data_IF_939850498288
#
_entry.id   IF_939850498288
#
_cell.length_a   1.000
_cell.length_b   1.000
_cell.length_c   1.000
_cell.angle_alpha   90.00
_cell.angle_beta   90.00
_cell.angle_gamma   90.00
#
_symmetry.space_group_name_H-M   'P 1'
#
loop_
_entity.id
_entity.type
_entity.pdbx_description
1 polymer ?
#
# COMPACT_ATOMS: atom_id res chain seq x y z
N UNK A 1 15.77 0.99 -35.40
CA UNK A 1 14.51 1.33 -35.45
C UNK A 1 13.88 0.21 -36.27
N UNK A 2 12.87 -0.12 -35.98
CA UNK A 2 12.19 -0.34 -37.37
C UNK A 2 10.89 0.31 -37.80
N UNK A 3 10.26 0.01 -38.34
CA UNK A 3 9.08 0.48 -38.93
C UNK A 3 8.09 -1.10 -39.26
N UNK A 4 7.13 -0.66 -38.35
CA UNK A 4 6.01 -2.02 -38.37
C UNK A 4 4.46 -1.40 -38.09
N UNK A 5 3.47 -1.41 -39.70
CA UNK A 5 2.42 -0.68 -39.48
C UNK A 5 1.77 0.37 -39.11
N UNK A 6 2.87 1.32 -40.25
CA UNK A 6 2.96 2.45 -39.40
C UNK A 6 3.52 2.85 -38.28
N UNK A 7 3.97 2.42 -37.35
CA UNK A 7 4.76 2.37 -35.60
C UNK A 7 6.38 2.06 -35.84
N UNK A 8 6.71 3.01 -34.95
CA UNK A 8 8.03 2.44 -34.86
C UNK A 8 8.47 1.74 -33.86
N UNK A 9 9.28 0.89 -33.92
CA UNK A 9 9.64 -0.82 -32.58
C UNK A 9 11.52 -0.19 -32.38
N UNK A 10 12.28 -0.69 -31.20
CA UNK A 10 13.16 -1.10 -31.36
C UNK A 10 13.45 -2.29 -30.89
N UNK A 11 14.77 -2.14 -31.59
CA UNK A 11 15.34 -3.66 -31.28
C UNK A 11 16.79 -3.45 -31.04
N UNK A 12 17.02 -3.88 -30.03
CA UNK A 12 18.13 -4.33 -29.52
C UNK A 12 19.37 -4.84 -30.52
N UNK A 13 20.39 -4.26 -30.75
CA UNK A 13 21.47 -4.56 -31.90
C UNK A 13 21.85 -6.08 -31.61
N UNK A 14 21.85 -6.79 -32.45
CA UNK A 14 22.11 -8.21 -32.76
C UNK A 14 21.76 -9.18 -32.51
N UNK A 15 20.02 -8.59 -32.05
CA UNK A 15 18.74 -9.74 -32.32
C UNK A 15 18.19 -9.89 -33.64
N UNK A 16 18.09 -9.04 -34.49
CA UNK A 16 17.42 -8.96 -35.69
C UNK A 16 17.17 -10.65 -36.13
N UNK A 17 18.32 -10.76 -36.13
CA UNK A 17 17.99 -12.67 -36.15
C UNK A 17 17.30 -13.70 -35.66
N UNK A 18 17.73 -13.15 -34.63
CA UNK A 18 16.47 -14.02 -33.40
C UNK A 18 15.13 -13.82 -33.51
N UNK A 19 15.16 -12.86 -33.69
CA UNK A 19 14.12 -12.13 -33.97
C UNK A 19 12.65 -12.60 -34.57
N UNK A 20 13.79 -12.47 -36.13
CA UNK A 20 13.21 -13.35 -37.35
C UNK A 20 12.73 -14.85 -36.94
N UNK A 21 13.61 -15.53 -36.24
CA UNK A 21 13.17 -17.17 -36.15
C UNK A 21 12.32 -17.40 -34.73
N UNK A 22 12.17 -16.66 -34.03
CA UNK A 22 11.17 -16.89 -32.69
C UNK A 22 9.99 -18.14 -33.15
N UNK A 23 9.80 -18.79 -32.42
CA UNK A 23 8.57 -20.03 -32.45
C UNK A 23 7.73 -19.84 -32.01
N UNK A 24 7.58 -18.87 -30.87
CA UNK A 24 6.47 -18.37 -29.79
C UNK A 24 6.96 -17.62 -28.84
N UNK A 25 6.16 -16.51 -28.53
CA UNK A 25 6.28 -15.00 -27.67
C UNK A 25 5.17 -15.41 -26.61
N UNK A 26 6.57 -15.42 -25.44
CA UNK A 26 6.19 -15.47 -23.92
C UNK A 26 6.14 -13.70 -23.39
N UNK A 27 5.08 -13.07 -23.03
CA UNK A 27 4.81 -11.99 -22.09
C UNK A 27 3.84 -12.10 -20.61
N UNK A 28 5.24 -11.08 -20.21
CA UNK A 28 4.66 -10.98 -19.04
C UNK A 28 3.57 -10.12 -18.98
N UNK A 29 2.30 -10.17 -17.99
CA UNK A 29 0.80 -8.83 -18.18
C UNK A 29 1.72 -7.55 -17.63
N UNK A 30 1.57 -7.38 -15.87
CA UNK A 30 2.06 -6.29 -15.17
C UNK A 30 3.33 -5.67 -16.12
N UNK A 31 3.23 -4.51 -16.17
CA UNK A 31 4.10 -3.58 -17.28
C UNK A 31 4.67 -3.79 -18.17
N UNK A 32 3.91 -4.73 -18.66
CA UNK A 32 4.48 -5.46 -20.46
C UNK A 32 3.21 -5.11 -21.05
N UNK A 33 2.15 -6.16 -20.82
CA UNK A 33 0.75 -5.84 -21.59
C UNK A 33 0.01 -4.47 -21.05
N UNK A 34 0.43 -4.63 -19.92
CA UNK A 34 -0.65 -3.61 -19.09
C UNK A 34 0.67 -2.23 -18.18
N UNK A 35 -0.18 -1.15 -18.69
CA UNK A 35 0.67 -0.66 -17.68
C UNK A 35 -0.29 -0.27 -16.37
N UNK A 36 0.96 -1.01 -15.38
CA UNK A 36 0.38 -0.65 -13.89
C UNK A 36 0.64 0.36 -13.17
N UNK A 37 1.66 1.50 -13.97
CA UNK A 37 2.43 2.09 -12.90
C UNK A 37 1.54 2.99 -11.54
N UNK A 38 0.62 3.01 -11.85
CA UNK A 38 -0.49 3.47 -11.18
C UNK A 38 -1.09 2.85 -9.98
N UNK A 39 -1.54 2.06 -10.77
CA UNK A 39 -3.15 0.81 -10.04
C UNK A 39 -2.41 0.41 -8.87
N UNK A 40 -1.68 -0.03 -8.05
CA UNK A 40 -1.30 -0.84 -7.46
C UNK A 40 -1.21 0.46 -6.29
N UNK A 41 -0.26 1.44 -6.54
CA UNK A 41 -0.25 2.11 -4.98
C UNK A 41 -1.29 3.40 -5.01
N UNK A 42 -2.48 3.61 -6.58
CA UNK A 42 -3.59 4.04 -6.11
C UNK A 42 -4.49 3.51 -5.09
N UNK A 43 -4.44 1.84 -5.03
CA UNK A 43 -5.34 0.99 -4.58
C UNK A 43 -4.65 0.96 -3.08
N UNK A 44 -3.84 1.20 -2.45
CA UNK A 44 -3.05 1.55 -0.96
C UNK A 44 -3.85 2.68 -0.64
N UNK A 45 -4.01 3.91 -0.77
CA UNK A 45 -3.94 5.12 -0.66
C UNK A 45 -5.30 4.83 -0.59
N UNK A 46 -6.37 4.55 -1.51
CA UNK A 46 -7.43 4.57 -1.81
C UNK A 46 -8.13 3.52 -0.44
N UNK A 47 -7.45 2.65 -0.34
CA UNK A 47 -7.85 1.66 1.22
C UNK A 47 -7.80 2.26 2.41
N UNK A 48 -6.00 3.14 2.55
CA UNK A 48 -5.91 3.83 3.65
C UNK A 48 -7.40 4.76 3.84
N UNK A 49 -7.64 5.63 2.83
CA UNK A 49 -8.07 6.89 2.52
C UNK A 49 -10.00 6.39 3.07
N UNK A 50 -10.38 4.58 2.92
CA UNK A 50 -11.04 4.71 2.68
C UNK A 50 -11.59 3.73 4.45
N UNK A 51 -11.00 3.47 4.88
CA UNK A 51 -10.61 2.82 5.77
C UNK A 51 -10.48 3.92 7.28
N UNK A 52 -10.07 5.05 7.18
CA UNK A 52 -10.30 6.02 7.88
C UNK A 52 -10.99 6.81 7.44
N UNK A 53 -11.60 6.74 6.58
CA UNK A 53 -12.76 8.11 6.42
C UNK A 53 -13.93 7.43 6.86
N UNK A 54 -14.15 5.98 5.65
CA UNK A 54 -15.62 5.18 5.96
C UNK A 54 -15.84 3.86 7.54
N UNK A 55 -14.25 3.75 7.46
CA UNK A 55 -14.74 2.50 8.56
C UNK A 55 -14.51 3.37 9.78
N UNK A 56 -13.60 4.19 9.90
CA UNK A 56 -13.39 4.70 11.12
C UNK A 56 -14.23 6.48 11.12
N UNK A 57 -14.79 6.65 10.60
CA UNK A 57 -15.43 7.75 10.28
C UNK A 57 -14.72 9.14 10.89
N UNK A 58 -13.17 9.09 10.58
CA UNK A 58 -12.20 9.78 10.96
C UNK A 58 -11.49 10.35 9.52
N UNK A 59 -10.85 11.59 10.15
CA UNK A 59 -10.33 12.51 9.07
C UNK A 59 -9.26 11.36 8.08
N UNK A 60 -9.09 11.29 7.05
CA UNK A 60 -7.93 10.03 6.89
C UNK A 60 -6.72 11.07 6.76
N UNK A 61 -5.70 10.11 7.01
CA UNK A 61 -4.40 10.81 6.87
C UNK A 61 -3.81 11.29 5.71
N UNK A 62 -2.69 12.01 5.77
CA UNK A 62 -2.02 12.94 4.56
C UNK A 62 -0.90 11.63 3.69
N UNK A 63 -1.50 10.54 3.48
CA UNK A 63 -0.68 9.97 2.62
C UNK A 63 -0.27 9.96 0.76
N UNK A 64 1.07 9.74 0.46
CA UNK A 64 0.90 10.41 -1.41
C UNK A 64 1.51 9.29 -1.79
N UNK A 65 1.61 9.01 -2.97
CA UNK A 65 2.25 8.39 -3.70
C UNK A 65 3.60 7.83 -3.49
N UNK A 66 4.26 9.40 -3.08
CA UNK A 66 5.75 9.21 -2.05
C UNK A 66 5.94 8.28 -1.44
N UNK A 67 5.19 8.47 -0.28
CA UNK A 67 5.23 7.51 0.85
C UNK A 67 5.32 5.76 0.27
N UNK A 68 4.54 5.54 -0.44
CA UNK A 68 4.55 4.24 -0.79
C UNK A 68 5.41 3.94 -1.27
N UNK A 69 6.20 4.96 -2.43
CA UNK A 69 7.38 4.51 -3.01
C UNK A 69 8.66 4.30 -1.66
N UNK A 70 8.73 5.02 -0.97
CA UNK A 70 9.52 4.86 -0.01
C UNK A 70 9.28 3.42 0.99
N UNK A 71 8.32 3.02 1.29
CA UNK A 71 8.11 1.56 1.40
C UNK A 71 9.03 0.71 0.85
N UNK A 72 8.51 0.67 -0.69
CA UNK A 72 9.13 0.41 -1.42
C UNK A 72 10.66 -0.07 -2.12
N UNK A 73 11.06 1.19 -1.71
CA UNK A 73 12.29 1.23 -1.95
C UNK A 73 13.06 0.59 -0.61
N UNK A 74 12.81 0.27 0.18
CA UNK A 74 13.37 -0.76 1.36
C UNK A 74 14.02 -1.90 0.98
N UNK A 75 13.21 -2.71 0.34
CA UNK A 75 12.84 -3.90 -0.46
C UNK A 75 12.56 -4.85 0.74
N UNK A 76 12.26 -4.63 1.64
CA UNK A 76 11.26 -5.29 2.32
C UNK A 76 10.18 -5.33 2.42
N UNK A 77 9.07 -4.47 2.11
CA UNK A 77 7.58 -4.44 1.66
C UNK A 77 8.01 -4.52 0.22
N UNK A 78 7.53 -5.86 -0.40
CA UNK A 78 7.04 -6.27 -1.54
C UNK A 78 5.37 -6.32 -1.97
N UNK A 79 4.89 -6.56 -0.40
CA UNK A 79 3.26 -6.61 -1.24
C UNK A 79 2.42 -5.70 -0.57
N UNK A 80 1.62 -5.44 -1.53
CA UNK A 80 0.90 -4.17 -1.19
C UNK A 80 0.07 -3.65 0.10
N UNK A 81 -0.52 -5.48 0.11
CA UNK A 81 -1.33 -5.37 1.52
C UNK A 81 -0.15 -5.00 2.94
N UNK A 82 0.98 -5.35 3.11
CA UNK A 82 1.84 -4.98 3.85
C UNK A 82 2.06 -3.49 4.27
N UNK A 83 2.67 -3.13 3.12
CA UNK A 83 2.44 -1.43 3.07
C UNK A 83 1.27 -0.82 3.47
N UNK A 84 0.14 -1.05 2.73
CA UNK A 84 -1.57 -1.06 3.55
C UNK A 84 -1.70 -0.96 4.85
N UNK A 85 -1.52 -2.30 5.86
CA UNK A 85 -1.38 -2.67 7.31
C UNK A 85 -0.53 -1.59 7.66
N UNK A 86 1.03 -1.53 6.97
CA UNK A 86 1.56 -0.66 8.06
C UNK A 86 1.55 0.62 8.47
N UNK A 87 0.99 1.30 7.31
CA UNK A 87 0.31 2.49 7.57
C UNK A 87 -0.63 2.93 7.89
N UNK A 88 -2.10 1.85 8.12
CA UNK A 88 -3.05 1.58 8.98
C UNK A 88 -2.54 1.42 10.43
N UNK A 89 -1.44 0.94 10.71
CA UNK A 89 -1.25 0.59 12.01
C UNK A 89 -0.56 1.86 12.58
N UNK A 90 0.22 2.25 11.76
CA UNK A 90 0.52 3.46 11.93
C UNK A 90 0.27 4.44 12.89
N UNK A 91 -0.74 4.96 11.89
CA UNK A 91 -1.46 6.25 12.29
C UNK A 91 -2.59 5.65 13.22
N UNK A 92 -3.51 4.51 13.11
CA UNK A 92 -4.20 4.56 14.08
C UNK A 92 -3.66 4.33 15.33
N UNK A 93 -2.05 3.79 15.48
CA UNK A 93 -1.50 3.69 16.79
C UNK A 93 -1.04 5.21 17.38
N UNK A 94 -0.86 6.24 16.23
CA UNK A 94 -0.98 7.52 16.79
C UNK A 94 -2.32 8.39 17.47
N UNK A 95 -3.63 7.59 16.57
CA UNK A 95 -4.56 8.21 17.03
C UNK A 95 -4.67 7.86 18.48
N UNK A 96 -4.69 6.51 18.78
CA UNK A 96 -5.00 5.88 19.80
C UNK A 96 -4.06 6.22 20.92
N UNK A 97 -2.89 6.70 20.79
CA UNK A 97 -1.88 7.35 21.78
C UNK A 97 -2.37 8.96 22.26
N UNK A 98 -3.00 9.10 21.27
CA UNK A 98 -3.52 10.56 21.53
C UNK A 98 -4.89 10.79 22.12
N UNK A 99 -5.47 9.59 22.14
CA UNK A 99 -6.44 9.38 22.57
C UNK A 99 -6.56 8.98 24.14
N UNK A 100 -7.38 9.68 24.85
CA UNK A 100 -7.61 9.40 26.49
C UNK A 100 -7.67 7.60 26.56
N UNK A 101 -8.61 7.48 27.64
CA UNK A 101 -9.28 6.27 27.64
C UNK A 101 -10.51 5.58 27.26
N UNK A 102 -10.19 4.57 26.31
CA UNK A 102 -11.48 4.20 25.29
C UNK A 102 -11.95 3.13 26.19
N UNK A 103 -13.21 2.91 25.65
CA UNK A 103 -14.07 1.71 26.29
C UNK A 103 -15.27 1.15 24.99
N UNK A 104 -14.50 0.11 24.88
CA UNK A 104 -15.31 -0.42 23.26
C UNK A 104 -16.53 -1.59 23.97
N UNK A 105 -17.57 -1.75 23.66
CA UNK A 105 -18.54 -2.71 23.82
C UNK A 105 -18.14 -4.27 22.69
N UNK A 106 -17.73 -3.40 21.58
CA UNK A 106 -17.83 -4.76 20.85
C UNK A 106 -16.29 -5.65 20.74
N UNK A 107 -16.10 -6.88 20.78
CA UNK A 107 -14.67 -7.23 20.37
C UNK A 107 -14.50 -8.11 19.39
N UNK A 108 -13.13 -7.67 19.04
CA UNK A 108 -12.82 -7.97 17.51
C UNK A 108 -13.08 -9.70 17.54
N UNK A 109 -14.09 -10.12 16.62
CA UNK A 109 -14.33 -11.41 16.52
C UNK A 109 -13.94 -11.74 14.38
N UNK A 110 -13.81 -13.37 14.48
CA UNK A 110 -13.41 -13.69 12.66
C UNK A 110 -14.58 -13.33 11.90
N UNK A 111 -15.42 -12.74 12.29
CA UNK A 111 -16.69 -12.31 10.86
C UNK A 111 -16.31 -10.76 10.40
N UNK A 112 -16.42 -10.35 9.53
CA UNK A 112 -16.18 -9.06 8.66
C UNK A 112 -17.30 -8.07 9.01
N UNK A 113 -18.45 -8.37 9.71
CA UNK A 113 -19.72 -7.70 10.24
C UNK A 113 -19.45 -7.27 11.65
N UNK A 114 -18.89 -7.99 12.28
CA UNK A 114 -18.31 -7.79 13.85
C UNK A 114 -17.26 -6.83 13.60
N UNK A 115 -15.60 -7.17 13.18
CA UNK A 115 -15.35 -6.72 12.73
C UNK A 115 -15.18 -5.18 12.39
N UNK A 116 -15.96 -4.70 11.21
CA UNK A 116 -16.73 -3.43 10.97
C UNK A 116 -17.05 -2.23 12.18
N UNK A 117 -18.18 -3.51 13.15
CA UNK A 117 -18.77 -2.62 13.75
C UNK A 117 -18.10 -1.70 15.15
N UNK A 118 -16.55 -3.29 15.42
CA UNK A 118 -15.86 -2.45 16.28
C UNK A 118 -14.89 -1.68 15.64
N UNK A 119 -14.60 -1.43 14.49
CA UNK A 119 -14.04 -0.42 14.08
C UNK A 119 -14.77 0.98 14.00
N UNK A 120 -16.14 0.60 13.61
CA UNK A 120 -17.30 1.67 13.40
C UNK A 120 -16.99 2.32 15.11
N UNK A 121 -17.16 1.38 15.63
CA UNK A 121 -17.17 2.20 17.07
C UNK A 121 -16.11 2.57 17.75
N UNK A 122 -15.03 2.26 17.35
CA UNK A 122 -13.48 2.55 18.14
C UNK A 122 -13.32 3.96 17.20
N UNK A 123 -13.86 3.97 16.08
CA UNK A 123 -14.02 5.42 15.17
C UNK A 123 -14.58 6.45 16.14
N UNK A 124 -15.58 6.22 16.60
CA UNK A 124 -16.33 7.40 17.12
C UNK A 124 -15.78 7.96 18.73
N UNK A 125 -14.86 6.94 19.43
CA UNK A 125 -14.05 7.15 20.92
C UNK A 125 -12.78 7.99 20.26
N UNK A 126 -12.44 7.78 18.86
CA UNK A 126 -10.86 8.53 18.54
C UNK A 126 -11.49 10.21 18.30
N UNK A 127 -10.75 10.98 18.70
CA UNK A 127 -10.51 12.36 17.49
C UNK A 127 -10.84 12.22 16.35
N UNK A 128 -11.41 13.11 15.91
CA UNK A 128 -11.39 13.48 14.38
C UNK A 128 -10.74 14.44 13.53
N UNK A 129 -9.50 14.23 14.65
CA UNK A 129 -8.38 14.88 13.35
C UNK A 129 -7.13 13.66 12.65
N UNK A 130 -7.09 14.30 11.57
CA UNK A 130 -5.85 13.26 10.63
C UNK A 130 -4.90 12.87 11.63
N UNK A 131 -4.26 11.62 11.52
CA UNK A 131 -2.85 11.08 12.08
C UNK A 131 -1.51 12.24 11.55
N UNK A 132 -1.11 13.40 12.46
CA UNK A 132 -0.25 14.12 12.69
C UNK A 132 1.32 13.15 12.65
N UNK A 133 1.45 12.21 12.28
CA UNK A 133 2.88 11.49 12.21
C UNK A 133 3.58 11.24 11.31
N UNK A 134 4.74 11.10 11.23
CA UNK A 134 6.01 11.29 10.29
C UNK A 134 6.56 9.92 9.67
N UNK A 135 5.59 9.61 8.94
CA UNK A 135 5.66 8.64 8.28
C UNK A 135 6.72 8.36 7.65
N UNK A 136 7.75 8.94 7.23
CA UNK A 136 9.00 8.63 6.84
C UNK A 136 10.07 8.29 7.90
N UNK A 137 9.74 8.85 8.66
CA UNK A 137 10.58 8.22 10.20
C UNK A 137 10.48 7.00 10.52
N UNK A 138 9.04 6.19 10.33
CA UNK A 138 8.59 5.12 10.66
C UNK A 138 9.42 4.24 9.44
N UNK A 139 9.47 4.48 8.09
CA UNK A 139 9.78 3.81 7.29
C UNK A 139 11.02 3.71 7.22
N UNK A 140 11.92 4.73 7.78
CA UNK A 140 13.29 4.39 8.07
C UNK A 140 13.67 3.44 9.56
N UNK A 141 12.76 3.41 10.21
CA UNK A 141 13.02 2.45 11.44
C UNK A 141 12.66 1.30 11.13
N UNK A 142 11.30 0.72 10.47
CA UNK A 142 10.96 -0.62 10.44
C UNK A 142 11.86 -1.11 9.23
N UNK A 143 12.28 -0.35 8.12
CA UNK A 143 13.62 -0.84 7.20
C UNK A 143 13.71 -2.09 6.68
N UNK A 144 14.55 -2.10 6.18
CA UNK A 144 14.80 -4.03 5.50
C UNK A 144 14.25 -5.36 6.53
N UNK A 145 13.53 -4.93 7.41
CA UNK A 145 12.93 -6.04 8.00
C UNK A 145 11.29 -6.60 8.44
N UNK A 146 10.69 -5.23 7.64
CA UNK A 146 9.32 -5.37 7.05
C UNK A 146 8.20 -5.67 8.57
N UNK A 147 7.11 -5.69 7.92
CA UNK A 147 6.33 -5.69 9.80
C UNK A 147 6.60 -7.09 10.53
N UNK A 148 7.08 -7.98 9.77
CA UNK A 148 7.84 -9.32 10.91
C UNK A 148 8.73 -8.95 11.92
N UNK A 149 9.75 -8.13 11.55
CA UNK A 149 11.01 -7.79 12.32
C UNK A 149 10.09 -6.54 13.29
N UNK A 150 9.72 -5.38 12.92
CA UNK A 150 8.80 -4.72 14.19
C UNK A 150 7.90 -5.69 15.35
N UNK A 151 7.33 -6.46 14.98
CA UNK A 151 6.83 -7.30 16.06
C UNK A 151 7.54 -8.15 17.15
N UNK A 152 8.91 -8.44 16.86
CA UNK A 152 10.14 -9.34 17.57
C UNK A 152 10.27 -8.21 18.58
N UNK A 153 10.31 -6.52 18.61
CA UNK A 153 10.85 -5.48 19.25
C UNK A 153 9.68 -4.93 19.96
N UNK A 154 8.17 -5.56 19.97
CA UNK A 154 6.98 -5.26 20.87
C UNK A 154 7.37 -6.47 22.22
#
# INVERSE_FOLDING_TARGET
KVKVNGRYAWIREGREDKIRNVKGLIFDCDGVIFDVSKSFKEAILKTVEWFFGTVLDVEPPSVNLGHIQMFKNTGAFNNDWEITYAIILYYLTDLLAKTGKIELKHTCRSDAVATFSFFKELGRSLKKEGGEGELERYVDEVGAGGLEDSTRRA
#
